data_IF_676787525072
#
_entry.id   IF_676787525072
#
_cell.length_a   1.000
_cell.length_b   1.000
_cell.length_c   1.000
_cell.angle_alpha   90.00
_cell.angle_beta   90.00
_cell.angle_gamma   90.00
#
_symmetry.space_group_name_H-M   'P 1'
#
loop_
_entity.id
_entity.type
_entity.pdbx_description
1 polymer ?
#
# COMPACT_ATOMS: atom_id res chain seq x y z
N UNK A 1 -10.71 11.75 -18.71
CA UNK A 1 -10.10 11.74 -17.70
C UNK A 1 -9.16 13.15 -17.21
N UNK A 2 -9.20 12.63 -15.70
CA UNK A 2 -7.85 13.28 -15.24
C UNK A 2 -7.10 14.51 -15.76
N UNK A 3 -6.15 13.39 -16.54
CA UNK A 3 -4.95 13.97 -16.76
C UNK A 3 -5.43 15.45 -18.39
N UNK A 4 -6.59 14.59 -18.95
CA UNK A 4 -7.59 15.73 -20.12
C UNK A 4 -7.91 17.17 -18.98
N UNK A 5 -8.54 16.96 -18.44
CA UNK A 5 -8.95 18.29 -17.57
C UNK A 5 -7.87 19.02 -17.24
N UNK A 6 -6.20 18.48 -17.00
CA UNK A 6 -5.64 19.05 -16.57
C UNK A 6 -4.81 19.62 -17.50
N UNK A 7 -4.44 19.28 -18.72
CA UNK A 7 -3.90 19.95 -20.07
C UNK A 7 -5.26 20.76 -20.77
N UNK A 8 -6.23 20.66 -20.76
CA UNK A 8 -6.86 21.73 -21.14
C UNK A 8 -6.93 22.69 -20.28
N UNK A 9 -6.59 23.01 -18.93
CA UNK A 9 -5.87 24.19 -17.81
C UNK A 9 -4.29 24.49 -18.12
N UNK A 10 -3.66 23.63 -19.27
CA UNK A 10 -2.28 24.31 -19.75
C UNK A 10 -1.38 23.74 -17.83
N UNK A 11 -2.16 22.74 -17.27
CA UNK A 11 -1.35 21.85 -16.30
C UNK A 11 -0.64 20.71 -16.77
N UNK A 12 0.01 20.46 -16.71
CA UNK A 12 1.40 18.94 -16.44
C UNK A 12 1.15 18.04 -15.52
N UNK A 13 0.36 17.24 -14.96
CA UNK A 13 0.55 16.68 -13.91
C UNK A 13 1.48 15.52 -13.64
N UNK A 14 2.26 15.65 -12.40
CA UNK A 14 2.85 14.52 -11.87
C UNK A 14 2.70 13.68 -10.74
N UNK A 15 2.84 12.37 -11.39
CA UNK A 15 2.35 11.58 -10.01
C UNK A 15 3.76 11.17 -9.31
N UNK A 16 3.18 10.70 -7.96
CA UNK A 16 3.84 9.97 -7.07
C UNK A 16 3.49 9.35 -6.20
N UNK A 17 4.27 7.80 -6.15
CA UNK A 17 3.90 7.14 -5.24
C UNK A 17 4.11 7.30 -3.84
N UNK A 18 3.78 6.53 -3.02
CA UNK A 18 4.28 6.73 -1.26
C UNK A 18 4.41 4.97 -0.79
N UNK A 19 5.72 4.62 -0.68
CA UNK A 19 5.45 3.11 -0.28
C UNK A 19 6.65 3.19 1.38
N UNK A 20 5.74 2.82 1.93
CA UNK A 20 7.12 1.85 3.20
C UNK A 20 7.90 0.77 2.81
N UNK A 21 8.76 1.25 3.09
CA UNK A 21 10.06 0.32 2.94
C UNK A 21 10.65 -0.86 4.53
N UNK A 22 11.34 -2.38 4.61
CA UNK A 22 11.77 -2.07 5.43
C UNK A 22 13.02 -2.83 4.78
N UNK A 23 13.86 -2.65 5.02
CA UNK A 23 15.46 -3.21 4.57
C UNK A 23 15.87 -3.88 6.03
N UNK A 24 16.07 -4.71 5.75
CA UNK A 24 17.06 -5.62 6.57
C UNK A 24 18.29 -6.66 5.76
N UNK A 25 19.26 -7.75 6.45
CA UNK A 25 20.14 -8.12 5.72
C UNK A 25 19.84 -8.99 5.29
N UNK A 26 18.92 -10.28 5.51
CA UNK A 26 17.84 -11.17 5.00
C UNK A 26 16.45 -10.85 4.43
N UNK A 27 15.67 -11.12 4.11
CA UNK A 27 14.82 -11.61 4.16
C UNK A 27 13.82 -12.00 4.93
N UNK A 28 14.04 -12.95 5.90
CA UNK A 28 13.22 -13.25 6.96
C UNK A 28 13.81 -12.46 7.87
N UNK A 29 14.43 -11.31 8.16
CA UNK A 29 14.40 -10.20 8.97
C UNK A 29 13.85 -9.22 8.75
N UNK A 30 13.04 -9.00 7.11
CA UNK A 30 12.70 -8.53 6.98
C UNK A 30 11.21 -8.32 7.46
N UNK A 31 10.67 -10.08 7.17
CA UNK A 31 9.77 -10.26 6.95
C UNK A 31 9.52 -10.25 9.06
N UNK A 32 10.01 -10.69 9.43
CA UNK A 32 9.71 -10.60 11.32
C UNK A 32 9.64 -9.55 11.71
N UNK A 33 10.48 -8.38 11.17
CA UNK A 33 10.38 -6.92 11.39
C UNK A 33 8.89 -6.75 11.04
N UNK A 34 8.83 -6.91 9.93
CA UNK A 34 6.75 -6.37 9.34
C UNK A 34 5.78 -7.26 10.20
N UNK A 35 6.18 -8.15 10.97
CA UNK A 35 4.90 -9.08 11.37
C UNK A 35 5.07 -8.42 12.68
N UNK A 36 6.15 -7.75 13.52
CA UNK A 36 6.42 -7.38 14.93
C UNK A 36 5.76 -5.90 14.63
N UNK A 37 5.66 -5.17 13.68
CA UNK A 37 5.28 -3.55 13.37
C UNK A 37 3.37 -4.25 13.91
N UNK A 38 3.23 -5.14 12.98
CA UNK A 38 1.40 -5.62 13.32
C UNK A 38 0.99 -6.29 14.31
N UNK A 39 1.99 -6.91 15.05
CA UNK A 39 1.51 -7.61 16.23
C UNK A 39 0.90 -7.57 17.24
N UNK A 40 0.89 -5.93 17.11
CA UNK A 40 -0.66 -5.20 18.40
C UNK A 40 -1.58 -5.06 17.83
N UNK A 41 -2.09 -5.30 16.57
CA UNK A 41 -3.12 -4.39 15.39
C UNK A 41 -4.53 -5.22 15.79
N UNK A 42 -5.12 -5.12 16.77
CA UNK A 42 -6.62 -6.11 16.86
C UNK A 42 -7.13 -5.80 15.22
N UNK A 43 -7.53 -6.99 14.93
CA UNK A 43 -8.50 -7.25 13.98
C UNK A 43 -9.36 -5.81 12.83
N UNK A 44 -10.08 -5.01 14.28
CA UNK A 44 -10.67 -3.83 13.59
C UNK A 44 -9.89 -2.89 13.16
N UNK A 45 -8.88 -2.68 13.86
CA UNK A 45 -7.83 -1.94 13.62
C UNK A 45 -7.15 -2.47 12.00
N UNK A 46 -6.71 -3.40 12.20
CA UNK A 46 -6.55 -4.09 10.37
C UNK A 46 -7.36 -3.84 9.21
N UNK A 47 -8.87 -3.84 9.64
CA UNK A 47 -9.94 -3.52 9.03
C UNK A 47 -10.04 -2.28 8.59
N UNK A 48 -10.40 -1.42 9.25
CA UNK A 48 -9.90 0.09 9.12
C UNK A 48 -8.61 0.57 8.33
N UNK A 49 -7.75 0.13 8.79
CA UNK A 49 -6.34 0.64 7.70
C UNK A 49 -6.74 -0.27 6.23
N UNK A 50 -6.88 -1.08 6.73
CA UNK A 50 -7.47 -1.73 5.09
C UNK A 50 -8.53 -0.83 4.05
N UNK A 51 -9.44 -0.24 4.78
CA UNK A 51 -10.59 0.76 4.46
C UNK A 51 -10.05 1.96 4.25
N UNK A 52 -9.02 2.43 4.74
CA UNK A 52 -8.16 3.41 4.27
C UNK A 52 -7.27 3.82 3.12
N UNK A 53 -6.54 2.67 3.53
CA UNK A 53 -5.61 2.59 2.05
C UNK A 53 -6.35 2.10 0.78
N UNK A 54 -7.08 1.09 0.76
CA UNK A 54 -8.56 1.14 -0.37
C UNK A 54 -9.09 2.30 -0.91
N UNK A 55 -9.08 3.40 0.12
CA UNK A 55 -9.76 4.50 -0.54
C UNK A 55 -8.44 5.25 -1.22
N UNK A 56 -7.28 5.15 -0.89
CA UNK A 56 -6.12 6.42 -0.76
C UNK A 56 -5.19 5.62 -2.47
N UNK A 57 -6.16 4.11 -3.07
CA UNK A 57 -5.69 3.89 -4.42
C UNK A 57 -5.94 4.96 -5.35
N UNK A 58 -4.75 5.15 -6.32
CA UNK A 58 -4.51 5.74 -7.31
C UNK A 58 -4.34 4.86 -8.59
N UNK A 59 -5.34 5.03 -9.45
CA UNK A 59 -5.93 3.81 -10.66
C UNK A 59 -4.34 3.08 -10.83
N UNK A 60 -3.53 2.21 -9.87
CA UNK A 60 -1.94 1.76 -10.26
C UNK A 60 -1.88 0.68 -9.61
N UNK A 61 -2.96 -0.77 -9.57
CA UNK A 61 -2.17 -2.24 -9.41
C UNK A 61 -3.54 -3.35 -9.81
N UNK A 62 -3.05 -3.09 -11.26
CA UNK A 62 -4.12 -4.52 -11.37
C UNK A 62 -3.21 -5.69 -11.71
N UNK A 63 -2.33 -6.23 -10.43
CA UNK A 63 -2.09 -7.42 -9.93
C UNK A 63 -1.87 -7.69 -8.99
N UNK A 64 -1.78 -8.07 -7.97
CA UNK A 64 -2.02 -8.84 -6.44
C UNK A 64 -2.76 -9.97 -6.42
N UNK A 65 -1.50 -10.70 -6.26
CA UNK A 65 -1.74 -12.05 -6.13
C UNK A 65 -2.22 -12.45 -3.93
N UNK A 66 -3.30 -13.07 -4.07
CA UNK A 66 -3.37 -12.95 -3.26
C UNK A 66 -2.62 -13.45 -1.83
N UNK A 67 -1.94 -12.69 -0.83
CA UNK A 67 -1.14 -13.35 0.26
C UNK A 67 -1.71 -14.46 0.93
N UNK A 68 -1.99 -15.86 0.42
CA UNK A 68 -2.22 -16.49 0.83
C UNK A 68 -1.44 -17.42 1.99
N UNK A 69 -1.67 -16.82 3.45
CA UNK A 69 -0.89 -17.14 4.68
C UNK A 69 -0.49 -17.08 5.83
N UNK A 70 -1.56 -15.91 5.72
CA UNK A 70 -1.67 -14.99 7.04
C UNK A 70 -3.26 -15.52 7.77
N UNK A 71 -2.77 -17.18 8.22
CA UNK A 71 -3.72 -17.47 9.03
C UNK A 71 -2.98 -18.92 9.67
N UNK A 72 -2.63 -19.28 10.44
CA UNK A 72 -2.45 -20.48 11.16
C UNK A 72 -1.17 -19.71 12.39
#
# INVERSE_FOLDING_TARGET
MVRERAAARGRTLQYGIRLHVIVRETEEDAWAAADRLIAHLDDDTIARAQKIFARMDSAGRADERPASGIAR
#
